data_IF_415898013287
#
_entry.id   IF_415898013287
#
_cell.length_a   1.000
_cell.length_b   1.000
_cell.length_c   1.000
_cell.angle_alpha   90.00
_cell.angle_beta   90.00
_cell.angle_gamma   90.00
#
_symmetry.space_group_name_H-M   'P 1'
#
loop_
_entity.id
_entity.type
_entity.pdbx_description
1 polymer ?
#
# COMPACT_ATOMS: atom_id res chain seq x y z
N UNK A 1 0.81 2.85 -18.53
CA UNK A 1 1.62 1.81 -18.90
C UNK A 1 1.78 0.97 -18.23
N UNK A 2 2.28 -0.60 -18.50
CA UNK A 2 2.02 -1.83 -17.83
C UNK A 2 3.72 -2.16 -18.46
N UNK A 3 4.60 -3.03 -16.88
CA UNK A 3 5.61 -3.61 -16.95
C UNK A 3 5.87 -5.15 -15.99
N UNK A 4 6.12 -6.13 -16.89
CA UNK A 4 6.41 -7.41 -16.22
C UNK A 4 7.44 -7.45 -15.30
N UNK A 5 7.02 -7.89 -14.03
CA UNK A 5 7.76 -7.75 -12.53
C UNK A 5 7.65 -9.05 -11.93
N UNK A 6 8.82 -10.29 -12.37
CA UNK A 6 8.68 -11.36 -11.65
C UNK A 6 7.33 -12.18 -12.40
N UNK A 7 6.44 -11.77 -13.48
CA UNK A 7 5.86 -12.59 -13.79
C UNK A 7 4.21 -12.03 -13.72
N UNK A 8 4.20 -10.83 -12.78
CA UNK A 8 3.50 -9.84 -12.00
C UNK A 8 3.07 -8.36 -13.54
N UNK A 9 1.46 -8.34 -13.88
CA UNK A 9 1.49 -6.83 -14.61
C UNK A 9 2.07 -5.69 -13.70
N UNK A 10 2.36 -4.92 -13.95
CA UNK A 10 2.72 -3.53 -12.73
C UNK A 10 2.23 -2.68 -13.44
N UNK A 11 1.32 -2.30 -13.06
CA UNK A 11 0.75 -0.49 -14.02
C UNK A 11 1.62 0.61 -13.31
N UNK A 12 2.29 1.68 -14.35
CA UNK A 12 2.96 2.46 -14.07
C UNK A 12 2.60 4.04 -15.37
N UNK A 13 2.66 5.05 -14.61
CA UNK A 13 2.82 6.39 -15.63
C UNK A 13 4.24 6.86 -15.25
N UNK A 14 5.13 7.37 -16.67
CA UNK A 14 5.88 8.34 -16.68
C UNK A 14 5.70 9.64 -16.87
N UNK A 15 6.38 10.62 -16.20
CA UNK A 15 6.71 11.87 -16.81
C UNK A 15 8.20 12.66 -16.52
N UNK A 16 8.02 13.57 -17.56
CA UNK A 16 9.44 14.57 -18.22
C UNK A 16 10.58 13.43 -17.95
N UNK A 17 11.77 14.04 -17.71
CA UNK A 17 13.14 13.37 -18.16
C UNK A 17 13.93 13.47 -17.18
N UNK A 18 15.43 12.62 -17.45
CA UNK A 18 16.16 12.83 -16.36
C UNK A 18 16.34 11.79 -15.27
N UNK A 19 17.00 12.33 -14.15
CA UNK A 19 17.16 11.70 -12.92
C UNK A 19 15.49 10.88 -12.17
N UNK A 20 15.58 8.84 -12.56
CA UNK A 20 14.42 8.53 -12.42
C UNK A 20 14.25 8.85 -10.91
N UNK A 21 13.29 8.87 -10.34
CA UNK A 21 12.52 8.76 -8.98
C UNK A 21 11.08 7.90 -9.32
N UNK A 22 11.26 6.90 -7.99
CA UNK A 22 10.01 6.14 -7.93
C UNK A 22 9.09 6.96 -6.88
N UNK A 23 8.06 6.27 -7.06
CA UNK A 23 7.06 7.03 -6.70
C UNK A 23 5.93 6.46 -6.14
N UNK A 24 5.84 6.20 -4.66
CA UNK A 24 5.12 5.02 -4.57
C UNK A 24 4.05 5.40 -3.59
N UNK A 25 2.61 5.08 -3.87
CA UNK A 25 1.71 5.44 -3.35
C UNK A 25 1.20 4.79 -1.93
N UNK A 26 0.22 5.51 -1.04
CA UNK A 26 0.18 4.74 0.43
C UNK A 26 -0.56 3.41 -0.09
N UNK A 27 -1.30 2.81 1.30
CA UNK A 27 -2.55 1.71 1.22
C UNK A 27 -3.41 1.85 0.58
N UNK A 28 -4.14 1.10 0.24
CA UNK A 28 -5.88 1.44 -0.90
C UNK A 28 -5.97 2.25 -1.76
N UNK A 29 -5.09 2.74 -2.13
CA UNK A 29 -5.18 3.78 -2.94
C UNK A 29 -4.07 3.68 -4.48
N UNK A 30 -4.44 4.26 -5.17
CA UNK A 30 -3.42 3.96 -6.61
C UNK A 30 -2.39 5.39 -7.16
N UNK A 31 -1.86 4.96 -7.83
CA UNK A 31 -0.36 6.16 -8.10
C UNK A 31 -0.95 7.45 -8.21
N UNK A 32 -2.54 7.80 -8.64
CA UNK A 32 -3.09 9.00 -9.02
C UNK A 32 -2.75 9.67 -7.55
N UNK A 33 -2.57 9.25 -6.45
CA UNK A 33 -2.50 10.15 -5.17
C UNK A 33 -1.55 10.75 -5.02
N UNK A 34 -0.24 10.09 -5.64
CA UNK A 34 0.85 10.70 -5.59
C UNK A 34 0.61 12.07 -6.61
N UNK A 35 0.23 11.89 -8.04
CA UNK A 35 0.39 13.24 -8.24
C UNK A 35 -0.04 14.27 -7.94
N UNK A 36 -1.04 14.51 -7.62
CA UNK A 36 -1.93 15.70 -6.51
C UNK A 36 -0.64 16.25 -5.68
N UNK A 37 0.20 14.74 -5.30
CA UNK A 37 0.84 15.75 -3.96
C UNK A 37 2.13 16.14 -4.93
N UNK A 38 2.97 15.63 -5.55
CA UNK A 38 4.08 15.76 -5.88
C UNK A 38 4.38 16.50 -7.61
N UNK A 39 2.98 16.83 -8.08
CA UNK A 39 3.43 17.03 -9.38
C UNK A 39 3.32 19.03 -9.25
N UNK A 40 3.02 19.93 -7.93
CA UNK A 40 3.81 21.12 -7.74
C UNK A 40 4.83 21.00 -7.22
N UNK A 41 5.59 20.22 -6.80
CA UNK A 41 7.35 20.20 -6.68
C UNK A 41 7.69 20.01 -7.70
N UNK A 42 7.33 18.95 -8.63
CA UNK A 42 8.45 18.65 -10.03
C UNK A 42 8.00 19.77 -11.11
N UNK A 43 6.71 20.51 -11.16
CA UNK A 43 6.78 22.01 -11.59
C UNK A 43 7.61 22.88 -11.30
N UNK A 44 8.33 23.10 -10.63
CA UNK A 44 10.11 23.73 -10.16
C UNK A 44 11.11 23.09 -10.30
N UNK A 45 11.05 21.95 -10.14
CA UNK A 45 12.15 21.01 -10.23
C UNK A 45 12.51 20.34 -11.34
N UNK A 46 12.73 20.62 -12.82
CA UNK A 46 13.44 19.81 -13.91
C UNK A 46 14.25 18.89 -13.56
N UNK A 47 14.28 17.88 -14.78
CA UNK A 47 15.92 17.25 -14.63
C UNK A 47 15.43 15.72 -13.47
N UNK A 48 13.67 15.62 -13.37
CA UNK A 48 13.40 14.40 -12.95
C UNK A 48 12.57 12.97 -13.81
N UNK A 49 13.02 12.13 -14.34
CA UNK A 49 11.58 10.97 -14.66
C UNK A 49 10.99 10.98 -13.47
N UNK A 50 9.98 11.15 -13.38
CA UNK A 50 8.74 10.28 -12.31
C UNK A 50 8.70 8.72 -12.75
N UNK A 51 8.28 8.12 -11.97
CA UNK A 51 8.29 7.20 -12.25
C UNK A 51 6.73 6.61 -10.95
N UNK A 52 5.29 6.89 -11.59
CA UNK A 52 4.33 6.22 -10.55
C UNK A 52 3.55 5.02 -10.68
N UNK A 53 3.53 4.15 -9.89
CA UNK A 53 3.54 2.63 -10.17
C UNK A 53 2.24 2.29 -8.76
N UNK A 54 1.31 1.53 -9.38
CA UNK A 54 0.58 0.58 -8.06
C UNK A 54 1.08 -0.43 -8.28
N UNK A 55 0.96 -0.66 -6.77
CA UNK A 55 1.58 -1.26 -5.89
C UNK A 55 0.90 -2.58 -6.16
N UNK A 56 1.44 -4.03 -6.17
CA UNK A 56 1.00 -5.40 -6.21
C UNK A 56 -0.12 -5.63 -5.38
N UNK A 57 -1.41 -5.77 -6.40
CA UNK A 57 -2.95 -5.73 -5.43
C UNK A 57 -3.61 -4.93 -5.42
N UNK A 58 -2.94 -3.41 -6.47
CA UNK A 58 -4.09 -2.06 -5.96
C UNK A 58 -4.16 -1.43 -7.37
N UNK A 59 -4.85 -0.35 -7.40
CA UNK A 59 -5.30 0.28 -8.44
C UNK A 59 -5.13 -0.50 -9.75
N UNK A 60 -4.28 -0.56 -10.70
CA UNK A 60 -4.61 -1.09 -11.91
C UNK A 60 -3.66 -2.64 -12.13
N UNK A 61 -2.69 -2.42 -11.04
CA UNK A 61 -1.45 -3.68 -11.04
C UNK A 61 -2.58 -4.60 -10.54
N UNK A 62 -1.59 -6.17 -11.40
CA UNK A 62 -2.47 -7.64 -10.91
C UNK A 62 -2.15 -7.90 -9.29
N UNK A 63 -2.81 -8.98 -8.55
CA UNK A 63 -2.13 -9.84 -7.45
C UNK A 63 -1.21 -10.68 -7.99
N UNK A 64 -0.47 -11.50 -7.01
CA UNK A 64 0.22 -12.48 -7.37
C UNK A 64 0.20 -13.53 -6.26
N UNK A 65 0.13 -14.68 -6.76
CA UNK A 65 0.06 -15.89 -5.09
C UNK A 65 1.49 -15.63 -4.64
N UNK A 66 1.87 -15.42 -4.73
CA UNK A 66 3.83 -14.95 -4.69
C UNK A 66 3.79 -13.97 -3.30
N UNK A 67 2.35 -12.88 -3.04
CA UNK A 67 2.62 -11.95 -2.24
C UNK A 67 2.41 -12.77 -0.93
N UNK A 68 3.69 -12.53 -0.40
CA UNK A 68 3.73 -12.51 0.92
C UNK A 68 2.60 -12.24 1.92
N UNK A 69 2.49 -13.25 3.01
CA UNK A 69 1.64 -12.98 4.37
C UNK A 69 2.01 -11.45 4.43
N UNK A 70 0.35 -11.11 4.73
CA UNK A 70 0.18 -9.58 5.07
C UNK A 70 -0.64 -9.35 5.88
N UNK A 71 -0.66 -8.50 6.64
CA UNK A 71 -1.20 -8.02 7.66
C UNK A 71 -2.03 -6.58 7.65
N UNK A 72 -2.98 -6.16 7.63
CA UNK A 72 -4.09 -5.60 7.27
C UNK A 72 -4.53 -5.00 8.89
N UNK A 73 -4.54 -3.97 9.57
CA UNK A 73 -4.57 -3.19 10.69
C UNK A 73 -5.51 -2.23 10.86
N UNK A 74 -6.85 -2.16 10.99
CA UNK A 74 -7.54 -0.63 10.70
C UNK A 74 -7.92 -0.61 12.38
N UNK A 75 -8.41 0.45 12.83
CA UNK A 75 -9.25 0.88 13.88
C UNK A 75 -10.71 0.84 13.30
N UNK A 76 -11.40 0.57 14.43
CA UNK A 76 -13.29 0.48 14.04
C UNK A 76 -13.53 1.76 14.19
N UNK A 77 -12.85 2.46 15.02
CA UNK A 77 -13.17 4.12 15.20
C UNK A 77 -12.63 5.44 14.86
N UNK A 78 -11.43 4.55 13.42
CA UNK A 78 -10.91 5.72 12.80
C UNK A 78 -11.57 6.52 11.64
N UNK A 79 -11.91 7.98 12.15
CA UNK A 79 -12.93 8.80 11.59
C UNK A 79 -11.49 9.55 10.50
N UNK A 80 -10.67 9.63 10.44
CA UNK A 80 -10.04 9.89 9.58
C UNK A 80 -9.90 9.47 7.73
N UNK A 81 -9.83 8.36 8.02
CA UNK A 81 -9.79 7.59 6.55
C UNK A 81 -10.75 5.85 7.05
N UNK A 82 -11.53 5.78 7.68
CA UNK A 82 -12.46 4.44 8.15
C UNK A 82 -11.66 3.07 7.58
N UNK A 83 -11.90 2.22 7.90
CA UNK A 83 -11.72 0.42 8.00
C UNK A 83 -12.42 -0.07 6.90
N UNK A 84 -13.77 0.22 6.41
CA UNK A 84 -14.81 -0.35 4.92
C UNK A 84 -13.82 -0.24 3.87
N UNK A 85 -13.28 0.37 3.44
CA UNK A 85 -12.96 0.63 1.92
C UNK A 85 -11.69 -0.32 1.76
N UNK A 86 -11.12 -0.66 2.78
CA UNK A 86 -9.66 -1.66 3.01
C UNK A 86 -10.37 -2.96 2.79
N UNK A 87 -11.37 -3.81 2.96
CA UNK A 87 -11.98 -4.73 2.75
C UNK A 87 -12.14 -5.21 1.14
N UNK A 88 -11.98 -4.16 0.20
CA UNK A 88 -12.19 -4.07 -1.10
C UNK A 88 -11.30 -4.78 -1.88
N UNK A 89 -9.82 -4.63 -1.27
CA UNK A 89 -8.67 -5.35 -2.14
C UNK A 89 -8.48 -6.49 -1.27
N UNK A 90 -8.84 -6.63 -0.21
CA UNK A 90 -8.78 -8.28 0.68
C UNK A 90 -8.74 -9.61 -0.44
N UNK A 91 -9.28 -9.77 -1.59
CA UNK A 91 -9.25 -10.79 -2.26
C UNK A 91 -7.88 -10.78 -3.27
N UNK A 92 -7.17 -9.52 -3.56
CA UNK A 92 -6.10 -9.34 -4.00
C UNK A 92 -4.48 -9.73 -3.17
N UNK A 93 -4.77 -10.22 -1.74
CA UNK A 93 -3.80 -10.81 -1.22
C UNK A 93 -3.85 -11.71 -0.54
N UNK A 94 -3.88 -13.13 -1.15
CA UNK A 94 -4.50 -14.32 -0.87
C UNK A 94 -4.35 -15.05 0.22
N UNK A 95 -3.07 -14.31 0.89
CA UNK A 95 -2.61 -14.43 2.66
C UNK A 95 -2.74 -13.47 3.35
N UNK A 96 -3.30 -12.90 3.10
CA UNK A 96 -3.92 -11.59 4.10
C UNK A 96 -4.62 -11.97 5.52
N UNK A 97 -4.21 -11.63 6.44
CA UNK A 97 -5.09 -11.09 7.51
C UNK A 97 -5.52 -9.67 7.76
N UNK A 98 -6.94 -9.82 7.74
CA UNK A 98 -7.61 -8.52 8.33
C UNK A 98 -8.41 -8.25 9.82
N UNK A 99 -7.42 -7.46 10.12
CA UNK A 99 -8.17 -7.28 11.29
C UNK A 99 -8.25 -5.75 11.89
N UNK A 100 -9.65 -5.65 12.47
CA UNK A 100 -10.73 -4.49 12.26
C UNK A 100 -10.69 -3.97 14.22
N UNK A 101 -10.08 -3.75 14.40
CA UNK A 101 -9.72 -3.28 16.18
C UNK A 101 -10.63 -2.72 17.03
N UNK A 102 -11.82 -2.74 17.77
CA UNK A 102 -12.79 -2.48 18.59
C UNK A 102 -11.42 -0.84 19.73
N UNK A 103 -12.51 -0.09 19.80
CA UNK A 103 -11.62 1.44 20.67
C UNK A 103 -10.54 1.31 20.23
N UNK A 104 -10.45 1.67 18.90
CA UNK A 104 -8.85 2.08 18.54
C UNK A 104 -9.69 2.71 16.90
N UNK A 105 -8.72 4.34 17.04
CA UNK A 105 -9.23 4.86 15.52
C UNK A 105 -8.07 5.16 14.66
N UNK A 106 -7.70 5.92 13.89
CA UNK A 106 -6.26 6.14 13.17
C UNK A 106 -5.11 5.90 13.80
N UNK A 107 -5.22 6.04 14.93
CA UNK A 107 -3.70 5.70 15.48
C UNK A 107 -3.18 4.76 16.75
N UNK A 108 -4.06 3.19 16.03
CA UNK A 108 -4.28 2.09 16.59
C UNK A 108 -2.86 1.68 17.24
N UNK A 109 -2.08 1.88 16.83
CA UNK A 109 -0.70 1.42 17.31
C UNK A 109 -0.48 2.14 18.47
N UNK A 110 -0.77 3.08 19.21
CA UNK A 110 -0.77 3.84 20.42
C UNK A 110 -2.34 3.47 21.49
N UNK A 111 -3.22 3.38 20.65
CA UNK A 111 -4.82 3.29 21.36
C UNK A 111 -4.76 1.55 21.75
N UNK A 112 -4.21 0.78 20.81
CA UNK A 112 -4.46 -0.48 21.04
C UNK A 112 -2.85 -1.50 20.96
N UNK A 113 -1.82 -0.90 21.59
CA UNK A 113 -0.36 -0.98 21.24
C UNK A 113 -0.27 -2.89 21.17
N UNK A 114 -0.99 -3.36 23.00
CA UNK A 114 -0.79 -4.45 23.08
C UNK A 114 -1.17 -5.12 21.99
N UNK A 115 -2.30 -5.35 21.80
CA UNK A 115 -2.92 -5.90 20.69
C UNK A 115 -2.55 -6.13 19.18
N UNK A 116 -2.26 -4.69 18.91
CA UNK A 116 -1.18 -4.69 17.48
C UNK A 116 0.23 -5.46 17.96
N UNK A 117 0.88 -5.64 18.56
CA UNK A 117 2.05 -5.70 18.74
C UNK A 117 2.41 -7.48 18.76
N UNK A 118 1.00 -7.82 19.25
CA UNK A 118 0.82 -9.01 19.21
C UNK A 118 0.51 -9.75 17.32
N UNK A 119 -0.59 -8.84 17.19
CA UNK A 119 -0.72 -9.49 15.58
C UNK A 119 0.45 -9.47 14.76
N UNK A 120 1.23 -8.07 14.97
CA UNK A 120 2.47 -8.46 14.11
C UNK A 120 3.95 -9.13 14.65
N UNK A 121 3.61 -9.64 15.60
CA UNK A 121 4.77 -10.41 16.02
C UNK A 121 4.25 -12.21 15.33
N UNK A 122 3.19 -12.11 15.92
CA UNK A 122 2.06 -13.60 14.96
C UNK A 122 2.47 -13.61 13.61
N UNK A 123 2.64 -12.22 12.78
CA UNK A 123 2.56 -12.48 11.48
C UNK A 123 4.46 -12.49 10.92
N UNK A 124 5.07 -11.55 11.88
CA UNK A 124 6.40 -11.92 11.57
C UNK A 124 6.62 -13.18 11.95
N UNK A 125 6.47 -14.08 12.75
CA UNK A 125 6.82 -15.44 12.79
C UNK A 125 6.12 -16.33 11.45
N UNK A 126 4.40 -16.08 10.80
CA UNK A 126 4.59 -16.73 9.63
C UNK A 126 5.43 -16.26 8.71
N UNK A 127 6.11 -15.03 8.26
CA UNK A 127 6.71 -14.49 7.16
C UNK A 127 8.66 -14.86 7.51
N UNK A 128 8.37 -15.50 8.98
CA UNK A 128 9.92 -16.19 8.72
C UNK A 128 10.14 -17.60 8.78
N UNK A 129 8.93 -18.18 8.51
CA UNK A 129 8.63 -19.92 7.86
C UNK A 129 9.01 -19.91 6.14
N UNK A 130 9.10 -18.42 5.60
CA UNK A 130 8.98 -18.74 4.02
C UNK A 130 9.97 -17.91 3.53
#
# INVERSE_FOLDING_TARGET
MKCLLKGLSINYELRGEGKPVILLHDYIVDHRLMYCCMEPIFREKEGYKRIYLDLPGMGKSESADWIKPTLFLMGRQDSCVGYKDAWNILDNYPRATFAVLDKAGHNLQIEQAELMNSLVIEWLDRVSLM
#
